data_IF_479731036562
#
_entry.id   IF_479731036562
#
_cell.length_a   1.000
_cell.length_b   1.000
_cell.length_c   1.000
_cell.angle_alpha   90.00
_cell.angle_beta   90.00
_cell.angle_gamma   90.00
#
_symmetry.space_group_name_H-M   'P 1'
#
loop_
_entity.id
_entity.type
_entity.pdbx_description
1 polymer ?
#
# COMPACT_ATOMS: atom_id res chain seq x y z
N UNK A 1 -16.95 6.50 8.27
CA UNK A 1 -16.98 5.97 9.88
C UNK A 1 -17.59 4.78 9.86
N UNK A 2 -18.40 4.24 10.02
CA UNK A 2 -19.13 2.96 10.34
C UNK A 2 -18.53 1.84 9.61
N UNK A 3 -18.46 2.11 8.07
CA UNK A 3 -17.71 1.24 7.07
C UNK A 3 -16.29 0.68 7.30
N UNK A 4 -15.85 2.15 6.99
CA UNK A 4 -13.85 2.21 7.69
C UNK A 4 -13.79 1.50 9.05
N UNK A 5 -14.20 2.06 9.89
CA UNK A 5 -14.39 1.00 11.70
C UNK A 5 -14.29 -0.38 11.49
N UNK A 6 -15.43 -1.12 10.88
CA UNK A 6 -15.40 -1.93 10.83
C UNK A 6 -14.06 -2.97 9.21
N UNK A 7 -14.35 -2.39 8.11
CA UNK A 7 -12.72 -2.71 7.34
C UNK A 7 -11.38 -2.73 8.02
N UNK A 8 -11.10 -1.43 8.88
CA UNK A 8 -10.24 -1.86 9.56
C UNK A 8 -10.24 -2.75 10.33
N UNK A 9 -10.97 -3.38 11.40
CA UNK A 9 -11.13 -4.28 12.10
C UNK A 9 -11.08 -5.45 11.67
N UNK A 10 -11.97 -5.87 10.43
CA UNK A 10 -11.69 -6.90 9.90
C UNK A 10 -10.72 -7.22 8.95
N UNK A 11 -10.01 -6.41 8.39
CA UNK A 11 -8.34 -6.31 8.09
C UNK A 11 -7.30 -7.35 8.75
N UNK A 12 -7.85 -7.23 9.90
CA UNK A 12 -6.67 -8.01 11.17
C UNK A 12 -7.31 -9.46 10.71
N UNK A 13 -8.23 -9.42 11.28
CA UNK A 13 -8.91 -10.90 11.16
C UNK A 13 -8.59 -11.77 9.63
N UNK A 14 -8.54 -10.82 8.54
CA UNK A 14 -8.82 -11.22 7.30
C UNK A 14 -6.76 -11.48 6.77
N UNK A 15 -5.96 -10.81 7.41
CA UNK A 15 -4.77 -10.79 7.84
C UNK A 15 -4.22 -12.04 8.03
N UNK A 16 -5.13 -12.43 9.63
CA UNK A 16 -4.68 -13.54 10.41
C UNK A 16 -5.01 -14.91 9.90
N UNK A 17 -6.33 -14.57 9.07
CA UNK A 17 -6.81 -16.11 8.02
C UNK A 17 -5.57 -16.47 7.17
N UNK A 18 -5.58 -15.12 6.26
CA UNK A 18 -4.72 -15.42 5.34
C UNK A 18 -3.65 -16.02 5.07
N UNK A 19 -2.44 -15.96 5.88
CA UNK A 19 -1.49 -16.40 6.19
C UNK A 19 -1.70 -17.80 7.04
N UNK A 20 -2.45 -18.60 7.04
CA UNK A 20 -2.75 -20.19 7.58
C UNK A 20 -3.06 -20.57 6.02
N UNK A 21 -1.83 -21.99 6.26
CA UNK A 21 -1.41 -22.84 5.30
C UNK A 21 -2.96 -23.83 4.85
N UNK A 22 -3.99 -24.09 5.87
CA UNK A 22 -4.99 -24.32 5.38
C UNK A 22 -5.98 -23.81 4.34
N UNK A 23 -5.98 -22.21 4.35
CA UNK A 23 -6.71 -21.22 3.77
C UNK A 23 -6.72 -20.93 2.21
N UNK A 24 -7.35 -21.35 1.53
CA UNK A 24 -7.32 -21.01 -0.29
C UNK A 24 -7.35 -19.71 0.18
N UNK A 25 -6.36 -18.88 -0.20
CA UNK A 25 -6.34 -16.95 -0.40
C UNK A 25 -7.59 -16.90 -1.88
N UNK A 26 -7.64 -17.73 -2.29
CA UNK A 26 -8.57 -17.31 -3.92
C UNK A 26 -10.08 -17.87 -3.19
N UNK A 27 -10.38 -18.72 -2.46
CA UNK A 27 -11.69 -18.79 -2.18
C UNK A 27 -11.86 -17.20 -1.45
N UNK A 28 -11.28 -17.14 -0.19
CA UNK A 28 -11.23 -16.18 0.80
C UNK A 28 -11.40 -14.52 -0.28
N UNK A 29 -10.25 -14.40 -1.13
CA UNK A 29 -10.69 -13.43 -2.28
C UNK A 29 -12.38 -13.61 -2.99
N UNK A 30 -12.82 -14.51 -3.06
CA UNK A 30 -13.52 -14.51 -4.37
C UNK A 30 -15.16 -14.58 -3.34
N UNK A 31 -15.25 -15.06 -2.45
CA UNK A 31 -16.36 -15.20 -0.44
C UNK A 31 -16.16 -13.39 -0.58
N UNK A 32 -14.99 -12.84 -0.09
CA UNK A 32 -15.47 -11.27 0.19
C UNK A 32 -15.67 -10.32 -0.65
N UNK A 33 -15.19 -10.55 -2.21
CA UNK A 33 -15.81 -10.00 -3.56
C UNK A 33 -17.21 -9.96 -3.41
N UNK A 34 -17.32 -11.61 -3.28
CA UNK A 34 -19.00 -11.69 -3.54
C UNK A 34 -19.80 -11.42 -2.39
N UNK A 35 -19.38 -11.12 -1.25
CA UNK A 35 -19.94 -10.54 0.07
C UNK A 35 -20.58 -9.33 0.07
N UNK A 36 -19.01 -8.48 -0.10
CA UNK A 36 -19.24 -6.77 -0.15
C UNK A 36 -20.32 -6.75 -1.35
N UNK A 37 -20.18 -7.65 -2.95
CA UNK A 37 -20.85 -7.16 -3.78
C UNK A 37 -22.59 -7.40 -3.60
N UNK A 38 -23.16 -8.22 -2.61
CA UNK A 38 -24.19 -8.75 -2.20
C UNK A 38 -24.62 -7.70 -1.17
N UNK A 39 -24.00 -7.04 -0.79
CA UNK A 39 -24.09 -6.15 0.26
C UNK A 39 -24.47 -4.68 -0.04
N UNK A 40 -23.84 -4.68 -1.20
CA UNK A 40 -23.76 -3.41 -1.82
C UNK A 40 -24.85 -3.48 -2.78
N UNK A 41 -25.99 -4.66 -3.66
CA UNK A 41 -26.83 -4.47 -4.00
C UNK A 41 -27.89 -4.71 -2.83
N UNK A 42 -27.94 -5.25 -1.86
CA UNK A 42 -28.85 -4.82 -0.88
C UNK A 42 -28.92 -3.61 -0.31
N UNK A 43 -27.93 -3.09 -0.61
CA UNK A 43 -28.06 -1.29 0.03
C UNK A 43 -29.47 -0.84 -0.80
N UNK A 44 -29.53 -1.38 -2.01
CA UNK A 44 -30.19 -0.45 -3.09
C UNK A 44 -31.58 -1.02 -2.74
N UNK A 45 -32.09 -2.05 -1.76
CA UNK A 45 -33.64 -2.28 -0.89
C UNK A 45 -33.52 -2.03 -0.13
N UNK A 46 -32.37 -1.17 1.10
CA UNK A 46 -32.38 -0.57 2.38
C UNK A 46 -33.67 0.22 2.48
N UNK A 47 -34.55 0.13 3.77
CA UNK A 47 -35.72 0.78 3.43
C UNK A 47 -36.29 1.97 4.83
N UNK A 48 -34.75 2.01 5.67
CA UNK A 48 -34.12 3.04 6.24
C UNK A 48 -32.98 3.40 6.46
N UNK A 49 -32.69 4.34 7.62
CA UNK A 49 -31.13 5.14 7.17
C UNK A 49 -29.78 3.89 8.35
N UNK A 50 -30.58 3.03 9.15
CA UNK A 50 -30.22 2.00 9.74
C UNK A 50 -30.09 0.62 8.73
N UNK A 51 -30.48 0.11 8.16
CA UNK A 51 -30.59 -0.80 7.24
C UNK A 51 -29.39 -0.35 6.08
N UNK A 52 -29.51 0.94 5.74
CA UNK A 52 -28.53 1.23 4.83
C UNK A 52 -27.39 1.56 5.76
N UNK A 53 -26.84 1.58 6.65
CA UNK A 53 -25.60 2.04 7.55
C UNK A 53 -25.45 0.50 7.72
N UNK A 54 -25.75 -1.04 7.76
CA UNK A 54 -25.68 -1.37 8.58
C UNK A 54 -25.37 -2.16 7.11
N UNK A 55 -25.68 -2.22 5.91
CA UNK A 55 -25.06 -2.74 4.43
C UNK A 55 -23.49 -1.82 4.54
N UNK A 56 -23.77 -0.94 4.43
CA UNK A 56 -22.19 0.05 3.91
C UNK A 56 -21.58 -0.58 5.28
N UNK A 57 -21.60 -1.13 6.67
CA UNK A 57 -21.06 -1.73 7.57
C UNK A 57 -20.17 -3.12 6.66
N UNK A 58 -21.32 -4.07 6.37
CA UNK A 58 -21.03 -5.30 5.56
C UNK A 58 -19.99 -5.31 4.53
N UNK A 59 -20.19 -4.19 3.50
CA UNK A 59 -19.33 -3.90 2.28
C UNK A 59 -17.76 -3.75 3.21
N UNK A 60 -17.59 -3.27 3.83
CA UNK A 60 -16.58 -2.77 4.80
C UNK A 60 -15.64 -4.31 5.12
N UNK A 61 -16.64 -5.40 5.36
CA UNK A 61 -16.07 -6.15 5.65
C UNK A 61 -15.52 -7.64 4.48
N UNK A 62 -16.16 -7.41 3.47
CA UNK A 62 -16.04 -7.96 2.14
C UNK A 62 -14.50 -7.03 1.86
N UNK A 63 -14.69 -5.71 2.16
CA UNK A 63 -13.63 -4.87 1.22
C UNK A 63 -12.29 -5.47 1.89
N UNK A 64 -12.19 -5.52 2.99
CA UNK A 64 -11.46 -5.76 4.01
C UNK A 64 -10.35 -7.24 3.67
N UNK A 65 -11.11 -8.32 3.11
CA UNK A 65 -10.30 -9.87 2.70
C UNK A 65 -9.61 -9.14 1.80
N UNK A 66 -9.96 -8.54 0.51
CA UNK A 66 -9.64 -8.11 -1.01
C UNK A 66 -8.20 -7.08 -0.22
N UNK A 67 -8.42 -6.24 0.40
CA UNK A 67 -7.23 -4.97 0.66
C UNK A 67 -6.14 -5.92 1.79
N UNK A 68 -6.34 -6.85 2.53
CA UNK A 68 -5.34 -7.98 2.67
C UNK A 68 -4.83 -9.16 2.08
N UNK A 69 -5.74 -9.79 1.17
CA UNK A 69 -4.88 -10.60 0.19
C UNK A 69 -4.58 -10.44 -1.13
N UNK A 70 -5.15 -9.34 -1.47
CA UNK A 70 -4.71 -9.20 -3.18
C UNK A 70 -3.40 -8.79 -3.15
N UNK A 71 -2.80 -7.95 -2.32
CA UNK A 71 -1.58 -7.46 -2.13
C UNK A 71 0.03 -8.80 -1.89
N UNK A 72 -0.31 -9.21 -0.65
CA UNK A 72 0.40 -10.58 -0.91
C UNK A 72 0.42 -11.48 -2.22
N UNK A 73 -0.94 -11.62 -2.96
CA UNK A 73 -1.30 -13.14 -3.90
C UNK A 73 -0.24 -12.12 -5.18
N UNK A 74 -0.07 -10.63 -5.44
CA UNK A 74 0.29 -10.46 -6.80
C UNK A 74 2.14 -10.45 -5.90
N UNK A 75 2.20 -10.14 -4.86
CA UNK A 75 3.83 -10.36 -5.05
C UNK A 75 4.32 -11.97 -5.12
N UNK A 76 3.70 -12.76 -5.00
CA UNK A 76 3.82 -14.52 -5.11
C UNK A 76 3.18 -14.90 -6.60
N UNK A 77 2.45 -13.89 -7.50
CA UNK A 77 2.18 -14.45 -9.20
C UNK A 77 3.40 -13.56 -9.87
N UNK A 78 4.26 -12.52 -9.23
CA UNK A 78 5.10 -11.49 -10.30
C UNK A 78 6.88 -11.22 -9.30
N UNK A 79 7.51 -11.91 -10.43
CA UNK A 79 8.66 -11.98 -9.34
C UNK A 79 9.25 -10.60 -9.86
N UNK A 80 10.56 -10.10 -9.62
CA UNK A 80 11.62 -9.11 -9.71
C UNK A 80 10.42 -7.58 -9.89
N UNK A 81 11.12 -6.97 -11.03
CA UNK A 81 11.55 -5.77 -12.07
C UNK A 81 9.26 -5.76 -12.48
N UNK A 82 8.98 -7.16 -12.23
CA UNK A 82 7.71 -7.22 -12.96
C UNK A 82 6.61 -7.00 -12.35
N UNK A 83 6.54 -6.91 -10.68
CA UNK A 83 6.11 -6.84 -9.20
C UNK A 83 5.20 -5.35 -9.65
N UNK A 84 6.52 -4.23 -9.89
CA UNK A 84 6.22 -3.06 -9.67
C UNK A 84 4.87 -2.38 -10.87
N UNK A 85 5.19 -3.20 -11.87
CA UNK A 85 3.96 -3.46 -12.97
C UNK A 85 3.07 -3.73 -12.74
N UNK A 86 2.81 -4.88 -11.54
CA UNK A 86 1.28 -5.73 -11.18
C UNK A 86 1.05 -4.46 -10.67
N UNK A 87 1.95 -3.87 -9.37
CA UNK A 87 1.54 -2.88 -8.56
C UNK A 87 1.00 -1.69 -9.17
N UNK A 88 1.64 -1.16 -10.17
CA UNK A 88 0.83 -0.48 -11.14
C UNK A 88 -0.16 -0.56 -11.46
N UNK A 89 -1.05 -1.36 -12.16
CA UNK A 89 -2.27 -1.56 -12.62
C UNK A 89 -2.79 -1.85 -12.16
N UNK A 90 -2.79 -2.49 -10.65
CA UNK A 90 -3.36 -2.64 -9.33
C UNK A 90 -4.12 -1.35 -8.33
N UNK A 91 -2.91 -0.82 -8.70
CA UNK A 91 -2.79 0.81 -8.28
C UNK A 91 -3.89 1.77 -9.33
N UNK A 92 -4.26 1.37 -10.68
CA UNK A 92 -4.74 2.09 -11.27
C UNK A 92 -6.01 1.87 -11.45
N UNK A 93 -6.50 1.05 -10.89
CA UNK A 93 -7.87 0.41 -10.56
C UNK A 93 -8.89 1.33 -9.36
N UNK A 94 -8.18 1.86 -8.34
CA UNK A 94 -8.80 2.97 -7.44
C UNK A 94 -8.76 4.30 -8.42
N UNK A 95 -8.44 5.23 -8.83
CA UNK A 95 -8.93 6.18 -9.65
C UNK A 95 -9.75 6.10 -10.99
N UNK A 96 -9.69 4.81 -11.48
CA UNK A 96 -10.37 4.11 -12.81
C UNK A 96 -11.79 3.82 -12.20
N UNK A 97 -11.64 3.19 -11.04
CA UNK A 97 -13.00 2.45 -10.08
C UNK A 97 -13.36 3.85 -9.20
N UNK A 98 -13.32 4.97 -9.05
CA UNK A 98 -13.86 6.03 -8.39
C UNK A 98 -14.35 6.80 -10.12
N UNK A 99 -13.71 6.89 -11.01
CA UNK A 99 -14.00 7.74 -12.30
C UNK A 99 -15.54 6.71 -12.58
N UNK A 100 -15.51 5.65 -13.02
CA UNK A 100 -16.53 4.66 -13.28
C UNK A 100 -17.43 4.92 -12.23
N UNK A 101 -17.76 4.51 -11.03
CA UNK A 101 -18.39 4.58 -9.87
C UNK A 101 -19.31 6.09 -9.61
N UNK A 102 -18.67 7.31 -9.94
CA UNK A 102 -19.33 8.29 -9.75
C UNK A 102 -20.16 8.81 -11.59
N UNK A 103 -19.28 8.06 -12.51
CA UNK A 103 -20.23 8.28 -13.72
C UNK A 103 -21.25 7.83 -13.82
N UNK A 104 -21.24 6.44 -13.40
CA UNK A 104 -22.18 5.62 -13.41
C UNK A 104 -23.30 5.91 -12.32
N UNK A 105 -22.50 6.02 -11.14
CA UNK A 105 -23.32 6.76 -9.90
C UNK A 105 -24.44 7.78 -10.21
N UNK A 106 -23.92 8.52 -11.21
CA UNK A 106 -24.26 10.37 -10.89
C UNK A 106 -25.84 10.05 -12.39
N UNK A 107 -25.00 9.22 -13.11
CA UNK A 107 -26.30 8.99 -14.45
C UNK A 107 -27.12 8.57 -13.75
N UNK A 108 -27.32 7.37 -13.17
CA UNK A 108 -28.19 6.44 -12.95
C UNK A 108 -28.64 6.84 -11.63
N UNK A 109 -28.61 7.47 -10.69
CA UNK A 109 -29.38 8.46 -9.56
C UNK A 109 -30.16 9.65 -10.19
N UNK A 110 -29.51 10.49 -11.33
CA UNK A 110 -30.51 11.50 -11.57
C UNK A 110 -31.66 10.81 -12.67
N UNK A 111 -31.34 9.94 -13.23
CA UNK A 111 -32.41 9.11 -14.36
C UNK A 111 -32.88 8.35 -13.77
N UNK A 112 -32.56 7.79 -13.15
CA UNK A 112 -33.94 6.14 -12.47
C UNK A 112 -33.76 6.30 -11.27
N UNK A 113 -33.09 7.02 -10.22
CA UNK A 113 -33.29 7.40 -9.17
C UNK A 113 -31.83 5.99 -8.24
N UNK A 114 -31.26 6.93 -7.21
CA UNK A 114 -30.06 6.08 -5.98
C UNK A 114 -29.94 4.80 -5.84
N UNK A 115 -31.11 4.30 -6.08
CA UNK A 115 -30.98 2.31 -5.81
C UNK A 115 -30.59 1.68 -6.94
N UNK A 116 -30.70 2.35 -8.24
CA UNK A 116 -30.58 1.88 -9.46
C UNK A 116 -28.89 1.63 -9.42
N UNK A 117 -27.85 2.83 -8.73
CA UNK A 117 -26.48 2.77 -8.77
C UNK A 117 -26.39 1.43 -8.02
N UNK A 118 -26.78 1.51 -6.85
CA UNK A 118 -26.38 0.38 -6.10
C UNK A 118 -26.52 -1.57 -6.86
N UNK A 119 -27.61 -1.12 -7.36
CA UNK A 119 -27.63 -2.41 -8.46
C UNK A 119 -26.66 -2.77 -9.85
N UNK A 120 -26.55 -1.56 -10.44
CA UNK A 120 -25.57 -1.00 -11.30
C UNK A 120 -23.91 -1.90 -10.84
N UNK A 121 -23.51 -1.63 -9.33
CA UNK A 121 -22.30 -1.60 -8.98
C UNK A 121 -22.35 -3.15 -8.27
N UNK A 122 -23.31 -3.16 -7.74
CA UNK A 122 -23.21 -4.67 -6.90
C UNK A 122 -22.86 -5.60 -7.70
N UNK A 123 -23.85 -6.34 -8.74
CA UNK A 123 -24.39 -7.08 -9.37
C UNK A 123 -23.00 -8.06 -9.96
N UNK A 124 -22.76 -6.67 -11.22
CA UNK A 124 -21.00 -7.17 -11.85
C UNK A 124 -20.76 -7.81 -11.06
N UNK A 125 -20.21 -7.18 -10.10
CA UNK A 125 -19.24 -7.56 -8.18
C UNK A 125 -19.21 -9.06 -8.26
N UNK A 126 -20.79 -9.89 -8.40
CA UNK A 126 -20.88 -11.23 -8.11
C UNK A 126 -20.15 -12.01 -9.62
N UNK A 127 -20.40 -11.63 -10.47
CA UNK A 127 -19.78 -12.18 -11.53
C UNK A 127 -17.96 -12.07 -11.45
N UNK A 128 -17.33 -11.03 -11.37
CA UNK A 128 -16.09 -10.96 -10.69
C UNK A 128 -15.64 -11.96 -9.36
N UNK A 129 -16.43 -11.20 -8.42
CA UNK A 129 -16.26 -12.88 -7.28
C UNK A 129 -15.57 -14.77 -8.27
N UNK A 130 -17.30 -14.48 -9.27
CA UNK A 130 -17.18 -15.72 -9.42
C UNK A 130 -15.93 -16.21 -10.66
N UNK A 131 -15.15 -15.02 -11.09
CA UNK A 131 -14.41 -15.45 -12.08
C UNK A 131 -13.00 -15.55 -11.25
N UNK A 132 -12.86 -15.02 -10.18
CA UNK A 132 -11.97 -15.11 -9.10
C UNK A 132 -11.89 -16.34 -8.61
N UNK A 133 -12.88 -17.54 -8.76
CA UNK A 133 -12.62 -18.72 -8.65
C UNK A 133 -11.62 -19.53 -9.94
N UNK A 134 -11.52 -19.15 -10.63
CA UNK A 134 -11.15 -19.70 -11.16
C UNK A 134 -9.25 -18.92 -11.63
N UNK A 135 -9.30 -18.79 -10.60
CA UNK A 135 -7.79 -18.35 -10.61
C UNK A 135 -6.88 -19.04 -10.20
N UNK A 136 -5.53 -19.40 -10.65
CA UNK A 136 -4.66 -20.88 -9.39
C UNK A 136 -3.94 -19.66 -8.69
N UNK A 137 -3.96 -20.19 -7.41
CA UNK A 137 -3.20 -19.67 -6.41
C UNK A 137 -1.66 -20.09 -6.23
N UNK A 138 -0.65 -19.31 -6.54
CA UNK A 138 0.85 -19.61 -6.74
C UNK A 138 0.95 -20.06 -5.40
N UNK A 139 2.27 -20.96 -4.73
CA UNK A 139 2.58 -21.11 -3.59
C UNK A 139 3.35 -20.08 -3.02
N UNK A 140 3.48 -19.93 -2.02
CA UNK A 140 3.43 -18.91 -1.10
C UNK A 140 5.33 -18.32 -1.46
N UNK A 141 5.75 -17.21 -1.57
CA UNK A 141 7.09 -16.96 -1.55
C UNK A 141 7.62 -17.20 -2.66
N UNK A 142 7.23 -18.27 -4.13
CA UNK A 142 7.79 -18.89 -5.37
C UNK A 142 8.75 -17.92 -5.90
N UNK A 143 8.74 -16.44 -5.78
CA UNK A 143 9.66 -15.75 -6.11
C UNK A 143 10.56 -14.88 -5.52
N UNK A 144 10.73 -15.53 -4.25
CA UNK A 144 11.30 -14.74 -3.18
C UNK A 144 12.55 -15.67 -3.21
N UNK A 145 13.71 -14.70 -3.66
CA UNK A 145 15.24 -15.71 -3.30
C UNK A 145 15.13 -16.26 -1.85
N UNK A 146 15.02 -17.79 -1.92
CA UNK A 146 15.38 -17.79 -0.39
C UNK A 146 16.85 -18.73 0.09
N UNK A 147 17.30 -17.08 0.17
CA UNK A 147 19.05 -16.79 0.38
C UNK A 147 18.75 -18.33 1.75
N UNK A 148 19.23 -19.54 1.49
CA UNK A 148 19.95 -20.26 1.70
C UNK A 148 20.03 -22.16 1.73
N UNK A 149 20.48 -22.61 0.92
CA UNK A 149 21.08 -23.98 0.76
C UNK A 149 21.86 -24.46 1.55
N UNK A 150 22.73 -23.98 2.29
CA UNK A 150 23.70 -23.94 3.35
C UNK A 150 23.15 -23.68 4.87
N UNK A 151 22.16 -22.81 5.42
CA UNK A 151 21.34 -23.43 6.17
C UNK A 151 20.06 -24.00 6.27
N UNK A 152 20.32 -25.31 6.17
CA UNK A 152 18.94 -26.05 6.88
C UNK A 152 18.01 -25.59 7.88
N UNK A 153 17.07 -24.83 8.31
CA UNK A 153 16.42 -24.84 9.28
C UNK A 153 16.50 -25.87 9.61
N UNK A 154 17.64 -26.33 10.33
CA UNK A 154 17.25 -26.40 11.74
C UNK A 154 16.51 -25.73 12.30
N UNK A 155 14.43 -25.63 12.06
CA UNK A 155 13.83 -25.92 12.88
C UNK A 155 14.43 -27.09 14.26
N UNK A 156 15.07 -26.34 15.07
CA UNK A 156 16.05 -27.06 16.29
C UNK A 156 14.51 -27.52 16.86
N UNK A 157 13.99 -29.38 17.15
CA UNK A 157 12.41 -29.75 17.26
C UNK A 157 12.13 -28.48 18.38
N UNK A 158 13.13 -28.21 19.16
CA UNK A 158 13.12 -27.32 20.36
C UNK A 158 12.21 -26.12 20.03
N UNK A 159 12.42 -25.38 19.09
CA UNK A 159 11.24 -24.22 18.18
C UNK A 159 9.88 -24.36 17.90
N UNK A 160 9.69 -25.84 17.66
CA UNK A 160 8.27 -25.93 16.73
C UNK A 160 7.58 -26.70 18.01
N UNK A 161 8.76 -27.15 19.00
CA UNK A 161 7.93 -27.62 20.16
C UNK A 161 7.50 -25.83 21.14
N UNK A 162 8.24 -25.02 21.44
CA UNK A 162 8.00 -23.81 21.90
C UNK A 162 7.03 -23.28 21.08
N UNK A 163 6.57 -23.83 19.95
CA UNK A 163 5.06 -23.08 19.60
C UNK A 163 4.16 -23.52 19.56
N UNK A 164 4.16 -25.11 19.66
CA UNK A 164 2.76 -25.83 20.26
C UNK A 164 2.50 -25.46 20.81
N UNK A 165 3.12 -25.00 22.78
CA UNK A 165 2.35 -24.47 23.44
C UNK A 165 2.31 -23.08 23.64
N UNK A 166 2.89 -21.96 22.94
CA UNK A 166 2.67 -20.73 23.16
C UNK A 166 1.31 -19.77 22.93
N UNK A 167 0.72 -19.45 23.84
CA UNK A 167 -0.73 -18.85 23.83
C UNK A 167 -0.54 -17.74 22.43
N UNK A 168 -2.32 -17.72 21.60
CA UNK A 168 -1.90 -16.94 20.06
C UNK A 168 -1.67 -15.94 20.23
N UNK A 169 -1.70 -15.04 21.54
CA UNK A 169 -2.01 -14.09 21.29
C UNK A 169 -0.09 -13.07 21.73
N UNK A 170 0.57 -14.13 22.44
CA UNK A 170 2.00 -13.99 22.76
C UNK A 170 3.00 -13.85 21.42
N UNK A 171 2.45 -14.72 20.56
CA UNK A 171 3.25 -14.99 19.47
C UNK A 171 2.50 -14.17 18.20
N UNK A 172 1.55 -13.24 17.87
CA UNK A 172 1.11 -12.07 17.38
C UNK A 172 2.16 -11.19 17.97
N UNK A 173 1.75 -10.69 19.13
CA UNK A 173 2.60 -9.40 19.62
C UNK A 173 4.21 -9.55 19.24
N UNK A 174 4.60 -10.24 19.38
CA UNK A 174 6.06 -10.73 19.32
C UNK A 174 6.44 -10.26 17.83
N UNK A 175 5.49 -11.23 16.72
CA UNK A 175 5.57 -10.65 15.26
C UNK A 175 5.43 -9.23 15.15
N UNK A 176 4.16 -8.50 15.73
CA UNK A 176 4.27 -7.19 15.29
C UNK A 176 5.09 -6.53 15.92
N UNK A 177 5.59 -6.62 16.80
CA UNK A 177 6.95 -5.95 17.37
C UNK A 177 8.41 -6.27 16.83
N UNK A 178 8.37 -7.44 15.83
CA UNK A 178 9.34 -7.57 15.31
C UNK A 178 9.14 -6.86 13.88
N UNK A 179 7.90 -6.71 13.21
CA UNK A 179 7.71 -6.13 12.04
C UNK A 179 8.28 -4.67 12.15
N UNK A 180 7.38 -3.65 13.90
CA UNK A 180 7.64 -2.58 13.90
C UNK A 180 9.47 -2.09 14.39
N UNK A 181 9.92 -3.36 14.38
CA UNK A 181 11.34 -3.25 14.57
C UNK A 181 12.15 -3.14 13.12
N UNK A 182 11.34 -4.10 12.40
CA UNK A 182 12.29 -3.26 11.06
C UNK A 182 11.90 -1.95 10.39
N UNK A 183 13.57 -1.10 10.43
CA UNK A 183 13.07 0.04 9.93
C UNK A 183 12.32 0.25 8.75
N UNK A 184 12.93 -0.89 7.65
CA UNK A 184 12.18 -0.55 6.43
C UNK A 184 10.69 -0.67 6.62
N UNK A 185 10.32 -1.41 7.17
CA UNK A 185 8.41 -1.68 7.45
C UNK A 185 8.12 -0.89 8.05
N UNK A 186 9.02 -0.08 8.71
CA UNK A 186 8.27 0.98 9.88
C UNK A 186 8.53 2.45 8.89
N UNK A 187 9.74 2.65 8.30
CA UNK A 187 10.02 3.76 7.33
C UNK A 187 8.83 3.59 5.90
N UNK A 188 8.14 2.39 5.43
CA UNK A 188 7.36 2.38 4.40
C UNK A 188 6.21 2.65 4.95
N UNK A 189 5.68 2.32 6.21
CA UNK A 189 4.38 2.07 7.38
C UNK A 189 4.19 3.97 7.52
N UNK A 190 4.97 4.24 8.11
CA UNK A 190 5.42 5.81 8.64
C UNK A 190 4.67 6.72 7.74
N UNK A 191 5.24 6.63 6.51
CA UNK A 191 5.35 7.65 5.23
C UNK A 191 3.76 7.15 4.25
N UNK A 192 3.25 5.96 4.69
CA UNK A 192 2.05 5.83 4.04
C UNK A 192 1.11 6.16 5.48
N UNK A 193 1.69 6.13 6.53
CA UNK A 193 0.06 7.05 7.80
C UNK A 193 0.33 8.53 7.58
N UNK A 194 1.48 8.62 7.28
CA UNK A 194 1.43 10.12 7.16
C UNK A 194 0.51 10.62 5.71
N UNK A 195 0.86 10.18 4.38
CA UNK A 195 -0.12 10.19 3.27
C UNK A 195 -1.62 9.90 3.64
N UNK A 196 -1.93 8.90 4.18
CA UNK A 196 -3.37 8.50 4.52
C UNK A 196 -4.13 9.74 5.18
N UNK A 197 -3.32 10.27 6.29
CA UNK A 197 -3.69 11.71 6.82
C UNK A 197 -3.92 12.84 5.77
N UNK A 198 -2.62 13.13 5.19
CA UNK A 198 -3.14 14.37 4.35
C UNK A 198 -4.23 13.89 3.52
N UNK A 199 -4.36 12.70 2.59
CA UNK A 199 -5.55 12.54 1.93
C UNK A 199 -6.75 11.91 2.34
N UNK A 200 -7.19 11.75 3.52
CA UNK A 200 -8.60 12.09 4.65
C UNK A 200 -8.96 13.49 4.91
N UNK A 201 -7.82 14.15 5.20
CA UNK A 201 -8.16 15.55 5.20
C UNK A 201 -8.38 16.31 4.04
N UNK A 202 -7.81 16.25 3.00
CA UNK A 202 -8.20 16.83 1.88
C UNK A 202 -9.39 16.61 1.19
N UNK A 203 -9.78 15.23 1.46
CA UNK A 203 -11.00 14.75 0.86
C UNK A 203 -12.59 15.14 1.59
N UNK A 204 -12.56 15.73 2.92
CA UNK A 204 -13.19 15.81 3.86
C UNK A 204 -12.95 17.61 3.81
N UNK A 205 -12.45 18.11 3.63
CA UNK A 205 -12.15 19.59 4.02
C UNK A 205 -12.07 20.41 2.76
N UNK A 206 -11.44 19.68 1.33
CA UNK A 206 -10.89 20.17 0.48
C UNK A 206 -12.23 20.81 -0.41
N UNK A 207 -13.43 20.25 -0.21
CA UNK A 207 -14.74 20.87 -1.04
C UNK A 207 -15.22 21.78 -0.38
N UNK A 208 -15.12 21.50 1.19
CA UNK A 208 -15.55 22.90 1.69
C UNK A 208 -15.06 24.26 1.84
N UNK A 209 -13.83 24.01 1.24
CA UNK A 209 -12.78 25.07 1.22
C UNK A 209 -12.77 25.71 -0.30
N UNK A 210 -13.14 24.93 -1.26
CA UNK A 210 -13.27 25.64 -2.68
C UNK A 210 -14.13 25.96 -2.52
N UNK A 211 -15.52 25.76 -2.21
CA UNK A 211 -16.85 26.93 -1.89
C UNK A 211 -16.41 28.04 -1.34
N UNK A 212 -16.07 27.80 -0.17
CA UNK A 212 -15.57 28.89 0.76
C UNK A 212 -14.52 29.86 0.31
N UNK A 213 -13.25 29.46 -0.29
CA UNK A 213 -12.83 31.09 -0.74
C UNK A 213 -12.27 30.64 -2.22
N UNK A 214 -12.77 29.78 -3.19
CA UNK A 214 -12.84 29.98 -4.37
C UNK A 214 -14.08 30.25 -5.54
N UNK A 215 -14.90 30.80 -4.82
CA UNK A 215 -16.13 31.16 -5.62
C UNK A 215 -16.92 30.15 -6.42
N UNK A 216 -16.09 28.57 -6.05
CA UNK A 216 -17.17 27.95 -6.47
C UNK A 216 -18.51 27.06 -6.26
N UNK A 217 -18.97 26.53 -7.24
CA UNK A 217 -20.69 25.90 -6.69
C UNK A 217 -19.93 24.52 -5.79
N UNK A 218 -21.28 24.24 -5.39
CA UNK A 218 -21.06 22.89 -4.62
C UNK A 218 -20.67 21.89 -5.93
N UNK A 219 -21.32 21.95 -6.70
CA UNK A 219 -21.35 21.07 -7.92
C UNK A 219 -20.23 21.55 -8.80
N UNK A 220 -19.32 22.44 -8.97
CA UNK A 220 -18.21 22.98 -9.70
C UNK A 220 -16.85 22.22 -8.99
N UNK A 221 -17.09 22.27 -7.43
CA UNK A 221 -16.20 21.58 -6.52
C UNK A 221 -15.95 20.05 -6.81
N UNK A 222 -17.47 19.66 -6.31
CA UNK A 222 -17.41 18.30 -6.94
C UNK A 222 -16.54 17.87 -8.25
N UNK A 223 -16.75 18.54 -8.95
CA UNK A 223 -16.24 17.94 -10.69
C UNK A 223 -14.89 18.55 -10.36
N UNK A 224 -14.31 19.32 -10.07
CA UNK A 224 -12.67 19.82 -9.94
C UNK A 224 -12.48 18.56 -9.31
N UNK A 225 -12.47 18.49 -8.53
CA UNK A 225 -12.50 17.24 -7.16
C UNK A 225 -12.14 16.26 -7.88
N UNK A 226 -13.24 15.61 -8.62
CA UNK A 226 -13.60 14.37 -9.07
C UNK A 226 -12.38 14.33 -10.70
N UNK A 227 -12.50 14.95 -11.03
CA UNK A 227 -11.49 15.25 -11.80
C UNK A 227 -10.39 15.53 -11.93
N UNK A 228 -10.20 15.69 -11.02
CA UNK A 228 -8.24 15.78 -10.66
C UNK A 228 -7.77 14.91 -10.42
N UNK A 229 -8.81 14.22 -8.93
CA UNK A 229 -8.37 13.08 -8.41
C UNK A 229 -8.39 11.63 -9.49
N UNK A 230 -8.80 11.78 -10.55
CA UNK A 230 -8.65 10.82 -11.58
C UNK A 230 -7.74 10.93 -12.57
N UNK A 231 -7.47 12.65 -12.84
CA UNK A 231 -6.23 12.76 -13.98
C UNK A 231 -4.60 12.36 -12.92
N UNK A 232 -4.87 12.77 -12.06
CA UNK A 232 -4.15 12.20 -10.52
C UNK A 232 -3.39 11.53 -10.07
N UNK A 233 -4.54 10.67 -9.78
CA UNK A 233 -3.84 9.44 -9.74
C UNK A 233 -3.60 8.54 -10.68
N UNK A 234 -4.24 8.44 -11.68
CA UNK A 234 -3.76 7.76 -13.11
C UNK A 234 -2.21 8.07 -13.64
N UNK A 235 -1.86 9.64 -13.54
CA UNK A 235 -0.81 10.06 -14.06
C UNK A 235 0.20 9.95 -13.44
N UNK A 236 0.21 10.04 -11.68
CA UNK A 236 0.88 10.12 -10.65
C UNK A 236 1.38 8.14 -10.95
N UNK A 237 1.07 7.46 -10.46
CA UNK A 237 0.43 5.85 -9.99
C UNK A 237 1.66 5.82 -11.47
N UNK A 238 1.24 6.31 -12.27
CA UNK A 238 2.33 5.87 -13.60
C UNK A 238 3.28 6.04 -13.81
N UNK A 239 3.65 7.63 -13.51
CA UNK A 239 4.94 8.07 -13.63
C UNK A 239 6.03 7.77 -12.46
N UNK A 240 5.53 8.10 -11.17
CA UNK A 240 5.80 7.14 -9.93
C UNK A 240 6.61 5.95 -10.56
N UNK A 241 5.67 4.98 -10.91
CA UNK A 241 6.34 3.62 -11.13
C UNK A 241 7.19 3.69 -12.23
N UNK A 242 7.21 4.66 -13.69
CA UNK A 242 8.18 4.39 -14.48
C UNK A 242 9.42 5.13 -14.10
N UNK A 243 9.36 6.22 -12.94
CA UNK A 243 10.77 6.98 -12.49
C UNK A 243 11.40 5.97 -11.68
N UNK A 244 10.59 4.93 -10.36
CA UNK A 244 11.16 4.24 -10.33
C UNK A 244 12.13 3.00 -10.87
N UNK A 245 11.75 2.46 -12.11
CA UNK A 245 11.68 1.31 -13.19
C UNK A 245 12.97 2.28 -13.70
N UNK A 246 12.77 3.24 -13.59
CA UNK A 246 14.22 4.29 -14.97
C UNK A 246 15.32 4.18 -13.44
N UNK A 247 15.19 4.70 -12.55
CA UNK A 247 16.38 4.94 -11.70
C UNK A 247 16.67 3.44 -11.10
N UNK A 248 15.85 2.21 -10.93
CA UNK A 248 16.27 1.13 -10.45
C UNK A 248 17.51 0.85 -11.51
N UNK A 249 16.70 0.70 -13.25
CA UNK A 249 17.71 0.48 -14.13
C UNK A 249 19.17 0.66 -14.15
N UNK A 250 18.65 2.54 -14.52
CA UNK A 250 19.96 2.78 -15.27
C UNK A 250 20.83 3.88 -13.84
N UNK A 251 20.45 4.40 -13.02
CA UNK A 251 21.63 4.28 -11.94
C UNK A 251 21.86 3.38 -10.83
N UNK A 252 21.42 2.17 -11.21
CA UNK A 252 21.87 0.81 -10.50
C UNK A 252 21.03 1.22 -8.89
N UNK A 253 20.48 1.66 -8.68
CA UNK A 253 20.20 2.07 -7.50
C UNK A 253 19.36 0.61 -6.39
N UNK A 254 18.98 -0.61 -7.51
CA UNK A 254 18.32 -1.54 -7.33
C UNK A 254 16.68 -1.16 -6.17
N UNK A 255 16.80 -1.55 -4.99
CA UNK A 255 15.50 -1.60 -4.02
C UNK A 255 15.15 -0.44 -3.50
N UNK A 256 16.60 0.50 -3.30
CA UNK A 256 16.49 2.07 -2.78
C UNK A 256 16.03 2.82 -4.01
N UNK A 257 15.88 3.06 -5.43
CA UNK A 257 15.07 3.90 -5.72
C UNK A 257 13.61 3.74 -4.98
N UNK A 258 12.89 2.45 -4.96
CA UNK A 258 11.52 2.37 -4.12
C UNK A 258 11.12 2.99 -3.23
N UNK A 259 12.62 3.68 -2.55
CA UNK A 259 11.80 4.99 -1.13
C UNK A 259 12.76 5.70 -1.79
N UNK A 260 13.43 5.66 -2.61
CA UNK A 260 13.78 7.59 -2.60
C UNK A 260 13.15 8.30 -3.70
N UNK A 261 12.33 7.54 -4.64
CA UNK A 261 11.81 7.98 -5.62
C UNK A 261 10.43 8.67 -5.34
N UNK A 262 9.80 7.92 -4.49
CA UNK A 262 8.71 8.84 -3.77
C UNK A 262 8.96 9.66 -2.54
N UNK A 263 10.41 9.65 -2.30
CA UNK A 263 10.49 10.21 -1.39
C UNK A 263 10.79 12.35 -1.89
N UNK A 264 11.48 11.98 -3.26
CA UNK A 264 11.56 13.02 -3.97
C UNK A 264 10.58 13.64 -4.75
N UNK A 265 9.38 13.07 -4.82
CA UNK A 265 8.30 13.32 -5.08
C UNK A 265 7.34 14.46 -4.06
N UNK A 266 7.68 13.80 -2.97
CA UNK A 266 6.47 14.72 -1.69
C UNK A 266 7.10 15.77 -1.35
N UNK A 267 7.94 16.56 -1.95
CA UNK A 267 8.32 18.06 -1.64
C UNK A 267 7.97 18.74 -2.50
N UNK A 268 7.80 18.45 -4.25
CA UNK A 268 7.22 18.88 -5.26
C UNK A 268 5.10 19.36 -4.94
N UNK A 269 5.07 17.91 -4.59
CA UNK A 269 3.56 17.80 -4.31
C UNK A 269 3.49 18.47 -3.01
N UNK A 270 4.55 18.84 -2.08
CA UNK A 270 3.69 19.08 -0.71
C UNK A 270 3.73 21.01 -0.97
N UNK A 271 4.85 21.57 -2.12
CA UNK A 271 4.78 22.59 -2.20
C UNK A 271 3.52 23.15 -3.01
N UNK A 272 3.27 22.30 -4.17
CA UNK A 272 2.15 22.60 -4.86
C UNK A 272 0.21 22.53 -4.02
N UNK A 273 0.23 21.78 -2.84
CA UNK A 273 -0.46 21.61 -2.27
C UNK A 273 -0.86 23.17 -1.63
N UNK A 274 0.68 23.05 -0.90
CA UNK A 274 0.82 24.48 0.55
C UNK A 274 0.26 25.68 -0.95
N UNK A 275 0.71 25.89 -1.91
CA UNK A 275 0.27 26.83 -3.08
C UNK A 275 -1.35 27.04 -2.92
N UNK A 276 -1.37 25.48 -3.32
CA UNK A 276 -3.32 25.47 -3.92
C UNK A 276 -3.74 25.86 -2.37
N UNK A 277 -3.70 25.67 -1.27
CA UNK A 277 -4.57 26.14 -0.37
C UNK A 277 -4.09 27.65 -0.05
N UNK A 278 -2.85 28.05 -0.22
CA UNK A 278 -2.55 29.29 0.12
C UNK A 278 -3.10 30.94 -0.93
N UNK A 279 -2.94 30.29 -1.99
CA UNK A 279 -3.31 31.46 -3.21
C UNK A 279 -5.07 31.54 -3.75
N UNK A 280 -5.26 32.53 -4.05
CA UNK A 280 -6.84 32.73 -4.30
C UNK A 280 -7.01 32.75 -5.47
N UNK A 281 -5.95 32.46 -6.76
CA UNK A 281 -6.58 32.63 -8.02
C UNK A 281 -7.13 31.36 -8.22
N UNK A 282 -8.44 31.47 -8.65
CA UNK A 282 -9.72 29.75 -8.75
C UNK A 282 -8.56 28.92 -9.81
N UNK A 283 -7.96 29.13 -11.05
CA UNK A 283 -7.76 28.40 -11.59
C UNK A 283 -6.23 27.91 -11.66
N UNK A 284 -5.59 29.02 -10.92
CA UNK A 284 -3.76 28.32 -10.45
C UNK A 284 -4.31 27.34 -9.35
N UNK A 285 -5.19 27.63 -8.67
CA UNK A 285 -5.11 26.60 -7.43
C UNK A 285 -5.40 25.54 -8.11
N UNK A 286 -6.60 25.21 -9.05
CA UNK A 286 -6.96 24.29 -10.19
C UNK A 286 -5.62 23.44 -10.51
N UNK A 287 -4.56 24.00 -11.19
CA UNK A 287 -3.55 23.37 -11.81
C UNK A 287 -2.61 23.06 -10.89
N UNK A 288 -2.20 24.00 -9.41
CA UNK A 288 -1.54 23.32 -8.23
C UNK A 288 -1.90 22.37 -7.51
N UNK A 289 -3.46 22.18 -7.57
CA UNK A 289 -3.84 20.68 -7.06
C UNK A 289 -3.69 19.49 -7.83
N UNK A 290 -4.20 20.02 -9.41
CA UNK A 290 -3.74 18.48 -9.91
C UNK A 290 -2.16 18.23 -10.16
N UNK A 291 -1.16 19.20 -10.09
CA UNK A 291 0.12 18.91 -9.99
C UNK A 291 0.58 18.18 -9.01
N UNK A 292 -0.46 18.91 -7.79
CA UNK A 292 0.14 18.59 -6.26
C UNK A 292 -0.12 17.26 -6.00
N UNK A 293 -1.45 16.33 -6.20
CA UNK A 293 -1.90 15.33 -6.65
C UNK A 293 -1.23 13.96 -7.31
N UNK A 294 -1.11 15.00 -8.56
CA UNK A 294 -0.47 13.87 -9.55
C UNK A 294 1.24 13.70 -8.89
N UNK A 295 1.78 14.44 -8.03
CA UNK A 295 3.09 14.26 -7.54
C UNK A 295 2.97 13.12 -6.56
N UNK A 296 1.17 13.50 -5.44
CA UNK A 296 1.22 12.80 -4.12
C UNK A 296 0.98 11.35 -4.96
N UNK A 297 0.15 10.78 -6.08
CA UNK A 297 0.13 9.59 -6.34
C UNK A 297 1.37 8.89 -6.54
N UNK A 298 3.03 9.52 -7.09
CA UNK A 298 3.55 9.10 -7.11
C UNK A 298 4.19 8.08 -6.32
N UNK A 299 3.97 7.99 -5.30
CA UNK A 299 4.82 6.42 -4.52
C UNK A 299 3.65 5.60 -4.50
N UNK A 300 2.45 5.24 -5.12
CA UNK A 300 0.76 4.11 -4.33
C UNK A 300 1.97 3.04 -4.82
N UNK A 301 2.25 2.22 -6.22
CA UNK A 301 3.19 1.84 -6.57
C UNK A 301 3.99 0.78 -5.95
N UNK A 302 4.99 2.33 -6.06
CA UNK A 302 6.54 1.84 -5.55
C UNK A 302 6.51 1.27 -3.84
N UNK A 303 5.73 2.09 -3.32
CA UNK A 303 5.87 1.58 -1.80
C UNK A 303 4.51 0.30 -1.73
N UNK A 304 4.11 -0.03 -2.36
CA UNK A 304 3.27 -1.38 -2.35
C UNK A 304 3.87 -2.51 -2.76
N UNK A 305 4.86 -2.59 -3.76
CA UNK A 305 5.50 -3.81 -4.47
C UNK A 305 7.03 -3.48 -3.06
N UNK A 306 7.08 -2.44 -2.38
CA UNK A 306 8.53 -2.30 -1.64
C UNK A 306 7.61 -3.41 -0.51
N UNK A 307 6.96 -2.93 0.81
CA UNK A 307 5.63 -3.39 1.28
C UNK A 307 6.04 -4.61 1.56
N UNK A 308 5.59 -5.00 0.39
CA UNK A 308 5.57 -6.86 0.11
C UNK A 308 7.19 -7.36 0.09
N UNK A 309 8.06 -6.74 -0.49
CA UNK A 309 9.27 -7.11 -0.41
C UNK A 309 9.93 -7.19 1.18
N UNK A 310 9.83 -6.54 1.95
CA UNK A 310 10.68 -6.14 3.34
C UNK A 310 9.33 -6.66 4.46
N UNK A 311 8.34 -7.16 4.14
CA UNK A 311 7.37 -8.00 5.26
C UNK A 311 7.52 -9.79 4.57
N UNK A 312 8.06 -10.43 5.95
CA UNK A 312 8.40 -12.15 5.64
C UNK A 312 7.25 -12.70 4.88
N UNK A 313 7.61 -13.75 3.82
CA UNK A 313 6.24 -14.86 2.90
C UNK A 313 5.17 -14.72 4.30
N UNK A 314 5.24 -15.73 5.03
CA UNK A 314 4.43 -16.33 5.90
C UNK A 314 3.70 -15.20 6.74
N UNK A 315 3.86 -13.92 6.69
CA UNK A 315 3.24 -12.91 7.34
C UNK A 315 2.66 -11.54 6.57
N UNK A 316 3.03 -11.67 4.76
CA UNK A 316 2.30 -10.83 4.04
C UNK A 316 1.57 -10.30 4.55
N UNK A 317 0.28 -11.50 4.90
CA UNK A 317 -1.21 -10.82 4.98
C UNK A 317 -1.31 -10.28 6.19
N UNK A 318 -0.71 -10.64 7.51
CA UNK A 318 -0.90 -9.63 8.46
C UNK A 318 -0.02 -8.40 8.68
N UNK A 319 1.08 -8.47 7.66
CA UNK A 319 1.81 -7.04 7.91
C UNK A 319 1.11 -6.09 6.48
N UNK A 320 0.25 -6.56 5.83
CA UNK A 320 -0.45 -5.87 5.08
C UNK A 320 -1.67 -5.40 6.00
N UNK A 321 -2.43 -5.88 7.09
CA UNK A 321 -3.41 -5.51 7.55
C UNK A 321 -3.14 -4.80 8.54
N UNK A 322 -1.92 -5.07 8.85
CA UNK A 322 -1.12 -3.74 9.77
C UNK A 322 -1.17 -2.25 9.51
N UNK A 323 -0.61 -2.46 8.05
CA UNK A 323 -0.30 -1.04 7.50
C UNK A 323 -1.36 -0.90 7.45
N UNK A 324 -2.68 -1.26 6.71
CA UNK A 324 -3.70 -0.73 6.68
C UNK A 324 -4.19 -0.10 7.94
N UNK A 325 -4.15 -0.95 9.21
CA UNK A 325 -4.78 -0.53 10.34
C UNK A 325 -4.25 1.23 10.76
N UNK A 326 -2.82 1.09 10.77
CA UNK A 326 -2.03 1.92 11.23
C UNK A 326 -2.35 3.03 10.17
N UNK A 327 -2.78 3.07 9.17
CA UNK A 327 -2.61 3.90 7.97
C UNK A 327 -4.38 4.50 8.17
N UNK A 328 -5.46 3.47 8.83
CA UNK A 328 -6.66 4.15 8.73
C UNK A 328 -6.88 5.20 10.56
N UNK A 329 -6.05 4.55 11.30
CA UNK A 329 -6.09 4.74 12.91
C UNK A 329 -5.57 6.44 13.10
N UNK A 330 -4.06 6.48 12.80
CA UNK A 330 -2.79 7.53 12.96
C UNK A 330 -3.38 8.56 11.44
N UNK A 331 -3.77 7.86 10.59
CA UNK A 331 -4.04 8.84 9.61
C UNK A 331 -5.43 9.53 9.43
N UNK A 332 -6.24 8.37 8.52
CA UNK A 332 -7.32 9.06 7.69
C UNK A 332 -8.66 9.82 8.72
N UNK A 333 -8.09 8.61 9.83
CA UNK A 333 -9.80 8.46 10.44
C UNK A 333 -9.31 9.81 11.57
N UNK A 334 -8.27 10.40 12.18
CA UNK A 334 -7.97 11.31 12.83
C UNK A 334 -7.57 12.65 12.23
N UNK A 335 -7.46 13.13 11.34
CA UNK A 335 -7.38 13.97 10.00
C UNK A 335 -8.32 14.51 10.12
N UNK A 336 -9.49 14.50 9.40
CA UNK A 336 -10.44 15.35 9.84
C UNK A 336 -10.86 16.43 11.18
N UNK A 337 -11.36 15.63 12.47
CA UNK A 337 -11.65 15.94 13.67
C UNK A 337 -10.27 17.01 13.75
N UNK A 338 -9.29 16.80 13.59
CA UNK A 338 -8.12 17.98 13.86
C UNK A 338 -8.22 19.16 12.92
N UNK A 339 -8.58 18.57 11.56
CA UNK A 339 -8.32 20.46 10.40
C UNK A 339 -9.48 20.76 11.32
N UNK A 340 -10.71 19.68 11.82
CA UNK A 340 -12.00 21.05 12.51
C UNK A 340 -11.96 21.10 13.54
N UNK A 341 -11.16 21.10 14.28
CA UNK A 341 -10.80 22.15 15.44
C UNK A 341 -9.93 22.74 15.44
N UNK A 342 -9.17 22.99 14.29
CA UNK A 342 -8.40 24.28 14.16
C UNK A 342 -9.06 24.86 13.14
N UNK A 343 -9.70 24.67 12.26
CA UNK A 343 -10.71 25.14 12.01
C UNK A 343 -11.77 26.49 12.64
N UNK A 344 -12.69 25.73 13.49
CA UNK A 344 -13.29 26.31 14.51
C UNK A 344 -12.40 27.11 15.24
N UNK A 345 -11.53 27.25 15.90
CA UNK A 345 -10.91 28.15 16.23
C UNK A 345 -10.02 29.06 15.99
N UNK A 346 -9.60 28.91 14.54
CA UNK A 346 -9.00 29.52 13.75
C UNK A 346 -9.92 29.99 12.17
N UNK A 347 -9.55 29.33 11.79
CA UNK A 347 -10.17 29.24 9.93
C UNK A 347 -9.83 27.56 9.35
N UNK A 348 -10.49 27.60 8.34
CA UNK A 348 -10.04 26.30 7.44
C UNK A 348 -8.44 26.04 6.90
N UNK A 349 -8.14 27.26 6.23
CA UNK A 349 -7.20 27.73 5.24
C UNK A 349 -6.15 27.72 6.10
N UNK A 350 -5.87 27.54 7.48
CA UNK A 350 -4.70 27.26 8.78
C UNK A 350 -5.16 26.00 8.79
N UNK A 351 -5.92 25.36 9.06
CA UNK A 351 -6.46 23.80 9.32
C UNK A 351 -5.77 22.94 8.29
N UNK A 352 -5.93 23.02 7.13
CA UNK A 352 -5.45 22.47 5.77
C UNK A 352 -3.92 22.63 5.79
N UNK A 353 -3.14 23.56 6.38
CA UNK A 353 -2.06 23.45 6.24
C UNK A 353 -1.39 22.40 7.08
N UNK A 354 -1.57 21.43 7.53
CA UNK A 354 -1.70 20.16 8.27
C UNK A 354 -1.52 19.33 7.06
N UNK A 355 -1.49 19.45 6.10
CA UNK A 355 -2.34 18.14 4.84
C UNK A 355 -0.89 18.34 4.73
N UNK A 356 -0.51 19.49 3.94
CA UNK A 356 1.11 19.68 2.92
C UNK A 356 2.19 19.00 4.19
N UNK A 357 1.85 19.51 5.16
CA UNK A 357 3.28 18.84 6.44
C UNK A 357 3.16 17.76 6.48
N UNK A 358 2.15 17.01 6.46
CA UNK A 358 1.94 15.16 7.05
C UNK A 358 2.58 14.89 5.36
N UNK A 359 2.03 15.63 4.10
CA UNK A 359 3.23 15.00 2.78
C UNK A 359 4.77 15.06 3.19
N UNK A 360 5.24 16.57 3.79
CA UNK A 360 6.44 16.46 4.03
C UNK A 360 7.10 15.22 5.20
N UNK A 361 6.35 14.79 5.73
CA UNK A 361 6.77 13.98 6.75
C UNK A 361 6.91 12.66 6.27
N UNK A 362 5.88 12.40 5.26
CA UNK A 362 5.99 11.14 4.48
C UNK A 362 7.46 10.74 3.51
N UNK A 363 7.46 12.20 2.80
CA UNK A 363 8.88 12.20 1.99
C UNK A 363 10.42 11.98 2.80
N UNK A 364 9.87 12.39 4.44
CA UNK A 364 11.16 12.51 5.59
C UNK A 364 10.87 10.46 5.62
N UNK A 365 9.76 10.22 6.07
CA UNK A 365 10.27 8.98 6.39
C UNK A 365 10.59 7.68 5.10
N UNK A 366 10.14 7.90 4.09
CA UNK A 366 10.99 7.10 2.95
C UNK A 366 11.97 7.63 2.76
N UNK A 367 12.68 9.24 3.01
CA UNK A 367 13.89 9.32 2.55
C UNK A 367 14.30 8.35 3.80
N UNK A 368 14.52 8.57 4.82
CA UNK A 368 15.52 7.65 6.18
C UNK A 368 15.34 6.30 5.85
N UNK A 369 14.24 5.60 5.35
CA UNK A 369 14.33 3.92 4.96
C UNK A 369 15.56 4.08 3.65
N UNK A 370 15.33 5.31 2.78
CA UNK A 370 16.64 5.42 1.55
C UNK A 370 17.80 5.14 2.50
N UNK A 371 18.00 5.90 3.52
CA UNK A 371 19.25 6.08 4.04
C UNK A 371 19.52 4.69 4.96
N UNK A 372 18.68 4.02 5.65
CA UNK A 372 18.53 3.01 6.65
C UNK A 372 18.95 1.63 5.46
N UNK A 373 19.15 1.75 4.15
CA UNK A 373 19.11 0.51 3.63
C UNK A 373 20.65 0.50 3.91
N UNK A 374 21.33 -0.71 4.33
CA UNK A 374 22.55 -1.51 3.93
C UNK A 374 22.32 -1.49 2.78
N UNK A 375 22.98 -0.92 1.70
CA UNK A 375 23.58 -0.70 0.12
C UNK A 375 24.03 -2.33 -0.18
N UNK A 376 23.81 -3.37 -0.49
CA UNK A 376 24.10 -4.70 -0.74
C UNK A 376 25.90 -4.25 -1.28
N UNK A 377 26.57 -5.13 -1.11
CA UNK A 377 27.66 -4.70 -1.98
C UNK A 377 27.37 -6.04 -2.97
N UNK A 378 26.92 -5.22 -4.03
CA UNK A 378 26.29 -5.93 -5.50
C UNK A 378 27.69 -6.48 -5.92
N UNK A 379 27.58 -7.81 -5.65
CA UNK A 379 28.21 -9.22 -6.40
C UNK A 379 27.68 -9.28 -7.39
N UNK A 380 27.16 -9.03 -8.22
CA UNK A 380 26.11 -10.00 -9.32
C UNK A 380 27.34 -11.13 -10.19
N UNK A 381 27.14 -12.68 -9.66
CA UNK A 381 27.69 -13.51 -10.23
C UNK A 381 26.83 -13.77 -11.17
N UNK A 382 27.34 -13.45 -12.45
CA UNK A 382 26.71 -14.37 -13.62
C UNK A 382 26.65 -15.74 -14.08
N UNK A 383 25.59 -16.23 -14.54
CA UNK A 383 25.45 -17.50 -14.74
C UNK A 383 26.41 -18.35 -15.01
N UNK A 384 27.34 -19.12 -14.66
CA UNK A 384 28.16 -19.38 -15.66
C UNK A 384 27.41 -21.18 -15.83
N UNK A 385 26.96 -21.33 -16.83
CA UNK A 385 26.34 -22.70 -17.28
C UNK A 385 27.60 -23.57 -17.77
N UNK A 386 27.91 -24.40 -16.27
CA UNK A 386 28.93 -25.52 -17.14
C UNK A 386 28.36 -26.71 -17.91
N UNK A 387 29.22 -26.88 -18.69
CA UNK A 387 28.82 -28.07 -19.85
C UNK A 387 28.22 -29.64 -18.89
N UNK A 388 29.01 -29.47 -18.06
CA UNK A 388 28.41 -30.78 -17.09
C UNK A 388 27.85 -30.71 -15.63
N UNK A 389 26.70 -31.48 -15.95
CA UNK A 389 25.22 -31.68 -15.33
C UNK A 389 25.44 -31.72 -13.45
N UNK A 390 26.57 -30.88 -12.85
CA UNK A 390 26.85 -30.88 -11.43
C UNK A 390 26.62 -29.83 -10.73
N UNK A 391 25.83 -29.23 -9.93
CA UNK A 391 25.38 -27.88 -9.65
C UNK A 391 26.75 -28.21 -8.59
N UNK A 392 27.55 -26.91 -8.15
CA UNK A 392 28.28 -26.99 -7.71
C UNK A 392 28.88 -25.65 -7.45
N UNK A 393 28.03 -24.93 -6.10
CA UNK A 393 28.04 -23.57 -5.25
C UNK A 393 29.60 -23.23 -4.99
N UNK A 394 29.91 -22.17 -5.54
CA UNK A 394 31.33 -21.69 -5.25
C UNK A 394 31.20 -20.45 -4.18
N UNK A 395 30.93 -20.26 -2.94
CA UNK A 395 31.12 -19.02 -2.13
C UNK A 395 32.38 -18.52 -1.91
N UNK A 396 32.32 -17.78 -2.34
CA UNK A 396 33.58 -16.59 -1.97
C UNK A 396 33.08 -15.49 -0.56
N UNK A 397 33.71 -16.06 0.32
CA UNK A 397 33.73 -15.24 1.38
C UNK A 397 34.67 -14.06 1.06
N UNK A 398 34.07 -12.27 1.00
CA UNK A 398 34.87 -11.99 0.92
C UNK A 398 35.01 -11.01 2.35
N UNK A 399 36.62 -11.77 3.31
CA UNK A 399 36.50 -11.35 4.98
C UNK A 399 37.93 -11.12 4.81
N UNK A 400 38.59 -10.53 4.03
CA UNK A 400 39.98 -10.22 4.45
C UNK A 400 40.18 -9.19 5.89
N UNK A 401 40.05 -9.67 6.94
CA UNK A 401 40.31 -8.86 7.75
C UNK A 401 42.26 -9.11 7.83
N UNK A 402 42.58 -7.72 7.67
CA UNK A 402 43.73 -7.54 8.21
C UNK A 402 44.13 -7.86 9.59
N UNK A 403 44.73 -8.99 9.98
CA UNK A 403 45.01 -9.12 11.33
C UNK A 403 46.35 -10.63 11.30
N UNK A 404 47.71 -10.02 11.11
CA UNK A 404 48.94 -10.73 11.28
C UNK A 404 48.92 -11.71 12.72
N UNK A 405 49.70 -13.34 12.25
CA UNK A 405 50.04 -13.89 12.97
C UNK A 405 51.24 -14.82 12.80
N UNK A 406 52.64 -13.93 13.33
CA UNK A 406 53.70 -14.41 12.69
C UNK A 406 53.54 -16.40 12.86
N UNK A 407 53.93 -17.14 12.04
CA UNK A 407 54.67 -18.25 12.88
C UNK A 407 55.75 -18.85 11.93
N UNK A 408 57.07 -18.61 12.57
CA UNK A 408 58.38 -19.24 11.42
C UNK A 408 57.79 -21.11 11.25
N UNK A 409 58.37 -21.53 10.85
CA UNK A 409 59.15 -22.76 10.38
C UNK A 409 59.32 -22.96 9.15
N UNK A 410 60.90 -23.03 8.69
CA UNK A 410 61.74 -23.60 8.19
C UNK A 410 61.63 -25.01 7.68
N UNK A 411 62.33 -25.48 6.68
CA UNK A 411 62.55 -26.42 5.86
C UNK A 411 62.26 -26.03 4.41
N UNK A 412 63.77 -26.24 3.58
CA UNK A 412 64.74 -26.97 3.13
C UNK A 412 63.90 -28.20 2.30
N UNK A 413 64.46 -28.23 0.97
CA UNK A 413 64.44 -29.32 -0.46
C UNK A 413 63.92 -29.01 -1.50
N UNK A 414 64.47 -28.77 -2.72
CA UNK A 414 65.43 -29.30 -3.24
C UNK A 414 66.50 -28.60 -4.12
#
# INVERSE_FOLDING_TARGET
MAMTAVFTAASLVFGLLADREFVDRRLLLASGIGFWSLATALGGLAQNLTQLVLFRALVGVGEASFATVASPMIADFYPGPQRNRAYTIFSLSAPVGAALGFGVGSTLGQNLGWRTAFFACGVPGILVATSVLFLNDPPLGINDEIEDPTHPEESTEEDSEQSKGQPLDCAFLREVRDLLSNPFFLSATLGTVAISFALGGLTEWYPTFLVRYSELSQEESGLVLSGSSVLSGIGGTILGSKVVDSAARRFRMGSSSYFLVPACFMLPSAMLIAVAVNHLQTWSLVVCLILGEMFFFCYQAPIAALSMSVIPVHSRARGSSLQILLGHVLGDVISPPIIGFISDAMNLKLGLQVTWVAVIMAGLSWFAGYFCLEKPPIKVVPKQQTDSGTISYILRTGRESVCGCESDSSSQSS
#
